data_IF_198525174409
#
_entry.id   IF_198525174409
#
_cell.length_a   1.000
_cell.length_b   1.000
_cell.length_c   1.000
_cell.angle_alpha   90.00
_cell.angle_beta   90.00
_cell.angle_gamma   90.00
#
_symmetry.space_group_name_H-M   'P 1'
#
loop_
_entity.id
_entity.type
_entity.pdbx_description
1 polymer ?
#
# COMPACT_ATOMS: atom_id res chain seq x y z
N UNK A 1 -4.43 -0.11 10.67
CA UNK A 1 -5.68 0.31 10.80
C UNK A 1 -5.86 1.32 12.07
N UNK A 2 -5.65 0.77 12.96
CA UNK A 2 -6.23 1.74 14.42
C UNK A 2 -5.10 3.09 14.12
N UNK A 3 -3.61 2.85 14.07
CA UNK A 3 -2.82 4.14 14.12
C UNK A 3 -3.15 4.75 12.86
N UNK A 4 -3.70 4.52 11.63
CA UNK A 4 -4.28 5.29 10.91
C UNK A 4 -5.48 5.97 10.94
N UNK A 5 -6.81 5.63 11.66
CA UNK A 5 -7.78 5.99 11.96
C UNK A 5 -7.43 7.32 12.71
N UNK A 6 -6.75 6.82 14.19
CA UNK A 6 -6.21 7.61 14.89
C UNK A 6 -5.34 9.07 14.14
N UNK A 7 -4.75 8.68 13.41
CA UNK A 7 -4.02 10.03 12.33
C UNK A 7 -4.69 10.51 11.77
N UNK A 8 -5.63 10.04 11.61
CA UNK A 8 -7.00 11.02 10.61
C UNK A 8 -8.01 11.96 11.32
N UNK A 9 -7.51 11.85 12.57
CA UNK A 9 -8.06 13.11 13.51
C UNK A 9 -7.09 14.38 13.37
N UNK A 10 -5.93 14.44 13.09
CA UNK A 10 -5.11 15.61 12.85
C UNK A 10 -4.64 16.56 12.21
N UNK A 11 -5.24 17.23 12.68
CA UNK A 11 -5.46 19.05 11.70
C UNK A 11 -4.51 19.97 12.25
N UNK A 12 -4.42 20.97 11.23
CA UNK A 12 -3.50 21.93 11.75
C UNK A 12 -4.34 22.70 13.11
N UNK A 13 -5.35 22.98 13.30
CA UNK A 13 -6.31 23.18 14.64
C UNK A 13 -6.39 22.62 15.39
N UNK A 14 -5.64 21.20 15.77
CA UNK A 14 -5.53 20.26 17.01
C UNK A 14 -6.22 18.83 16.01
N UNK A 15 -7.43 18.33 17.17
CA UNK A 15 -7.89 16.54 16.82
C UNK A 15 -9.23 16.93 17.04
N UNK A 16 -9.84 16.62 15.62
CA UNK A 16 -11.35 16.08 15.75
C UNK A 16 -11.47 14.99 15.46
N UNK A 17 -12.60 14.36 15.98
CA UNK A 17 -13.07 12.94 16.12
C UNK A 17 -14.30 12.72 14.85
N UNK A 18 -14.76 14.03 14.02
CA UNK A 18 -15.38 13.59 13.14
C UNK A 18 -14.76 13.66 11.75
N UNK A 19 -13.32 14.18 11.51
CA UNK A 19 -12.34 13.51 10.46
C UNK A 19 -11.72 12.58 11.15
N UNK A 20 -11.65 12.09 12.40
CA UNK A 20 -10.84 11.07 12.51
C UNK A 20 -11.84 9.46 11.94
N UNK A 21 -13.59 9.69 11.89
CA UNK A 21 -14.03 9.00 11.72
C UNK A 21 -14.25 8.99 10.34
N UNK A 22 -14.76 10.12 9.14
CA UNK A 22 -14.61 10.10 7.93
C UNK A 22 -13.51 9.87 7.38
N UNK A 23 -12.07 10.29 7.66
CA UNK A 23 -11.24 9.88 6.57
C UNK A 23 -10.19 9.00 8.01
N UNK A 24 -10.67 8.33 8.49
CA UNK A 24 -10.00 7.28 8.92
C UNK A 24 -10.61 5.72 8.27
N UNK A 25 -12.05 6.48 8.08
CA UNK A 25 -12.73 5.13 6.89
C UNK A 25 -12.17 5.26 5.55
N UNK A 26 -11.86 5.92 5.33
CA UNK A 26 -10.96 5.95 3.61
C UNK A 26 -9.76 5.18 4.08
N UNK A 27 -9.24 5.82 4.41
CA UNK A 27 -7.77 5.04 5.20
C UNK A 27 -7.76 3.66 5.33
N UNK A 28 -8.97 3.26 6.40
CA UNK A 28 -9.03 2.11 6.54
C UNK A 28 -9.40 1.27 5.44
N UNK A 29 -9.90 1.44 4.45
CA UNK A 29 -10.60 1.60 2.91
C UNK A 29 -9.00 0.90 1.85
N UNK A 30 -8.77 2.22 2.05
CA UNK A 30 -7.16 2.10 1.25
C UNK A 30 -6.50 0.89 1.75
N UNK A 31 -6.42 0.67 2.72
CA UNK A 31 -5.48 -0.21 3.86
C UNK A 31 -5.79 -1.75 3.36
N UNK A 32 -6.93 -2.11 3.35
CA UNK A 32 -8.11 -3.18 3.04
C UNK A 32 -8.15 -3.23 1.36
N UNK A 33 -8.06 -2.18 0.55
CA UNK A 33 -7.82 -2.79 -0.71
C UNK A 33 -6.35 -2.96 -1.10
N UNK A 34 -5.22 -2.28 -0.21
CA UNK A 34 -3.69 -2.65 -0.45
C UNK A 34 -3.50 -4.48 -0.32
N UNK A 35 -4.48 -4.47 1.43
CA UNK A 35 -3.74 -6.29 1.71
C UNK A 35 -5.05 -7.03 0.50
N UNK A 36 -5.84 -6.66 0.29
CA UNK A 36 -6.83 -7.45 -0.41
C UNK A 36 -5.89 -8.09 -2.04
N UNK A 37 -5.60 -6.60 -2.43
CA UNK A 37 -4.48 -7.17 -3.31
C UNK A 37 -3.29 -7.69 -3.58
N UNK A 38 -2.76 -7.63 -2.37
CA UNK A 38 -1.32 -8.27 -2.48
C UNK A 38 -1.52 -9.45 -1.31
N UNK A 39 -2.68 -9.57 -0.97
CA UNK A 39 -2.84 -11.34 -0.34
C UNK A 39 -3.71 -12.19 -1.04
N UNK A 40 -4.52 -11.50 -2.02
CA UNK A 40 -5.50 -12.22 -3.02
C UNK A 40 -5.05 -12.23 -4.40
N UNK A 41 -5.49 -11.02 -4.80
CA UNK A 41 -5.27 -10.73 -5.99
C UNK A 41 -4.04 -10.70 -6.91
N UNK A 42 -2.78 -10.48 -6.52
CA UNK A 42 -1.46 -10.60 -6.89
C UNK A 42 -1.35 -12.18 -7.03
N UNK A 43 -1.77 -12.93 -5.57
CA UNK A 43 -1.32 -14.22 -5.80
C UNK A 43 -2.43 -15.02 -7.04
N UNK A 44 -3.43 -14.78 -7.25
CA UNK A 44 -4.76 -15.33 -8.38
C UNK A 44 -4.21 -14.49 -9.62
N UNK A 45 -3.77 -13.80 -9.94
CA UNK A 45 -3.05 -13.12 -11.22
C UNK A 45 -2.14 -13.72 -11.13
N UNK A 46 -0.84 -14.10 -10.53
CA UNK A 46 0.29 -14.38 -10.59
C UNK A 46 0.84 -14.80 -12.13
N UNK A 47 -0.27 -14.97 -13.17
CA UNK A 47 0.69 -15.79 -14.13
C UNK A 47 0.56 -14.45 -15.53
N UNK A 48 0.03 -13.25 -15.27
CA UNK A 48 -0.83 -12.30 -16.11
C UNK A 48 -0.02 -11.61 -15.65
N UNK A 49 0.50 -10.68 -14.10
CA UNK A 49 1.08 -9.61 -14.10
C UNK A 49 2.48 -9.60 -14.29
N UNK A 50 2.52 -8.02 -14.43
CA UNK A 50 4.33 -8.11 -15.65
C UNK A 50 5.08 -8.16 -14.07
N UNK A 51 6.10 -8.86 -14.01
CA UNK A 51 7.73 -9.51 -13.38
C UNK A 51 7.75 -10.33 -13.56
N UNK A 52 9.05 -10.90 -13.31
CA UNK A 52 9.51 -12.17 -12.84
C UNK A 52 9.32 -12.42 -11.36
N UNK A 53 9.79 -11.59 -10.14
CA UNK A 53 9.68 -11.29 -9.05
C UNK A 53 8.11 -11.11 -8.48
N UNK A 54 7.76 -12.17 -7.03
CA UNK A 54 6.41 -11.53 -6.68
C UNK A 54 6.20 -10.03 -6.06
N UNK A 55 7.65 -9.61 -4.98
CA UNK A 55 7.42 -8.25 -4.83
C UNK A 55 7.36 -7.31 -6.02
N UNK A 56 7.37 -7.39 -6.88
CA UNK A 56 7.37 -6.78 -8.64
C UNK A 56 5.54 -6.49 -8.99
N UNK A 57 5.40 -8.02 -8.75
CA UNK A 57 3.89 -8.59 -9.06
C UNK A 57 2.90 -7.72 -8.33
N UNK A 58 3.58 -7.84 -6.72
CA UNK A 58 2.59 -7.18 -5.64
C UNK A 58 2.52 -5.38 -5.64
N UNK A 59 3.87 -5.13 -6.15
CA UNK A 59 3.74 -3.85 -6.24
C UNK A 59 2.67 -3.29 -7.22
N UNK A 60 3.12 -3.71 -8.41
CA UNK A 60 2.17 -3.33 -9.71
C UNK A 60 0.51 -3.35 -9.34
N UNK A 61 0.17 -4.92 -8.60
CA UNK A 61 -1.12 -5.08 -8.00
C UNK A 61 -1.70 -3.66 -7.21
N UNK A 62 -0.59 -3.51 -6.16
CA UNK A 62 -1.24 -2.83 -5.08
C UNK A 62 -1.65 -1.13 -5.91
N UNK A 63 -0.80 -0.55 -6.24
CA UNK A 63 -0.40 0.67 -7.24
C UNK A 63 -1.90 0.67 -8.36
N UNK A 64 -1.75 -0.50 -8.96
CA UNK A 64 -3.21 -0.72 -9.92
C UNK A 64 -4.41 -0.25 -8.86
N UNK A 65 -4.80 -1.42 -7.98
CA UNK A 65 -6.11 -1.10 -6.87
C UNK A 65 -6.00 0.04 -6.33
N UNK A 66 -4.88 0.71 -5.89
CA UNK A 66 -5.02 1.54 -5.39
C UNK A 66 -5.45 2.81 -6.33
N UNK A 67 -5.07 3.10 -7.63
CA UNK A 67 -5.49 3.94 -8.55
C UNK A 67 -7.04 3.64 -8.89
N UNK A 68 -7.19 2.13 -9.05
CA UNK A 68 -8.94 2.49 -9.21
C UNK A 68 -10.03 2.47 -8.35
N UNK A 69 -9.17 2.62 -6.70
CA UNK A 69 -10.11 2.56 -5.72
C UNK A 69 -10.31 4.46 -5.44
N UNK A 70 -8.83 5.13 -6.27
CA UNK A 70 -8.96 6.56 -5.84
C UNK A 70 -9.58 7.04 -7.21
N UNK A 71 -9.82 6.52 -8.42
CA UNK A 71 -10.79 6.79 -9.34
C UNK A 71 -11.89 6.99 -9.42
N UNK A 72 -12.89 6.03 -8.51
CA UNK A 72 -14.13 5.67 -8.07
C UNK A 72 -14.31 6.43 -6.68
N UNK A 73 -13.55 6.91 -6.07
CA UNK A 73 -13.99 7.42 -5.16
C UNK A 73 -13.02 9.11 -4.58
N UNK A 74 -13.63 9.83 -4.35
CA UNK A 74 -13.32 11.10 -3.91
C UNK A 74 -12.26 12.07 -4.46
N UNK A 75 -12.69 12.98 -5.04
CA UNK A 75 -11.87 13.98 -5.84
C UNK A 75 -11.59 15.29 -4.75
N UNK A 76 -11.26 14.63 -3.70
CA UNK A 76 -11.30 16.00 -2.65
C UNK A 76 -9.91 15.08 -1.82
N UNK A 77 -9.13 14.52 -1.77
CA UNK A 77 -7.85 14.32 -1.33
C UNK A 77 -6.66 15.15 -2.21
N UNK A 78 -5.99 15.77 -1.25
CA UNK A 78 -5.10 16.45 -1.38
C UNK A 78 -3.86 15.74 -2.33
N UNK A 79 -3.37 16.05 -2.87
CA UNK A 79 -1.90 15.52 -4.05
C UNK A 79 -1.69 14.29 -3.42
N UNK A 80 -0.74 15.51 -2.45
CA UNK A 80 0.01 14.45 -1.13
C UNK A 80 -0.68 13.29 -0.86
N UNK A 81 -1.11 13.53 0.10
CA UNK A 81 -2.06 12.46 0.41
C UNK A 81 -2.51 11.27 -0.62
N UNK A 82 -2.76 11.65 -2.11
CA UNK A 82 -2.92 10.66 -3.15
C UNK A 82 -1.44 10.05 -3.25
N UNK A 83 -0.38 10.65 -3.20
CA UNK A 83 0.70 10.25 -3.25
C UNK A 83 1.48 8.98 -2.58
N UNK A 84 0.65 9.70 -1.17
CA UNK A 84 1.42 9.08 0.11
C UNK A 84 0.18 7.38 0.04
N UNK A 85 -0.72 7.34 0.04
CA UNK A 85 -1.57 6.16 -0.30
C UNK A 85 -1.08 5.26 -1.37
N UNK A 86 -0.70 5.94 -2.36
CA UNK A 86 -0.29 5.38 -3.42
C UNK A 86 0.66 4.51 -3.65
N UNK A 87 1.97 4.81 -2.26
CA UNK A 87 3.16 4.13 -2.21
C UNK A 87 3.16 3.52 -0.68
N UNK A 88 2.38 4.15 0.09
CA UNK A 88 1.90 2.80 0.92
C UNK A 88 1.36 1.51 0.47
N UNK A 89 -0.02 1.70 -0.28
CA UNK A 89 -0.44 0.53 -1.00
C UNK A 89 0.65 -0.23 -1.76
N UNK A 90 1.34 -0.03 -2.80
CA UNK A 90 2.51 -0.64 -3.32
C UNK A 90 3.49 -1.16 -2.48
N UNK A 91 3.58 -0.59 -1.39
CA UNK A 91 4.67 -1.25 -0.36
C UNK A 91 3.98 -2.47 0.12
N UNK A 92 3.12 -2.22 0.52
CA UNK A 92 1.94 -3.06 1.57
C UNK A 92 1.50 -4.47 0.40
N UNK A 93 1.00 -4.44 -0.79
CA UNK A 93 0.70 -4.97 -1.83
C UNK A 93 2.11 -5.78 -2.31
N UNK A 94 3.34 -5.40 -2.14
CA UNK A 94 4.32 -5.77 -2.76
C UNK A 94 4.58 -7.14 -1.65
N UNK A 95 4.82 -6.62 -0.29
CA UNK A 95 5.55 -7.29 0.71
C UNK A 95 4.33 -8.32 1.06
N UNK A 96 3.05 -8.65 0.76
CA UNK A 96 2.45 -9.55 0.68
C UNK A 96 2.33 -10.53 0.43
N UNK A 97 2.40 -10.07 -1.33
CA UNK A 97 2.70 -10.93 -2.47
C UNK A 97 4.25 -11.66 -2.66
N UNK A 98 5.19 -11.23 -1.61
CA UNK A 98 6.33 -12.08 -1.13
C UNK A 98 6.51 -13.53 -0.49
N UNK A 99 5.27 -12.89 0.32
CA UNK A 99 4.84 -14.62 1.30
C UNK A 99 4.95 -15.42 0.09
N UNK A 100 4.12 -15.57 -0.50
CA UNK A 100 3.78 -16.89 -1.56
C UNK A 100 4.94 -17.12 -2.14
N UNK A 101 6.71 -16.36 -2.33
CA UNK A 101 7.65 -17.45 -2.91
C UNK A 101 7.75 -18.32 -2.55
N UNK A 102 7.56 -18.67 -1.08
CA UNK A 102 7.81 -20.41 -0.66
C UNK A 102 6.45 -21.47 -0.86
N UNK A 103 5.30 -21.22 -1.34
CA UNK A 103 4.12 -21.67 -1.99
C UNK A 103 3.78 -21.93 -3.39
N UNK A 104 5.18 -21.68 -4.22
CA UNK A 104 5.32 -22.02 -5.49
C UNK A 104 6.58 -22.75 -6.17
N UNK A 105 6.15 -23.62 -6.97
CA UNK A 105 7.04 -24.28 -7.63
C UNK A 105 8.30 -23.54 -8.40
N UNK A 106 8.12 -22.19 -8.42
CA UNK A 106 8.57 -20.99 -9.33
C UNK A 106 10.45 -21.12 -8.17
N UNK A 107 10.54 -21.00 -7.24
CA UNK A 107 12.01 -20.43 -6.10
C UNK A 107 12.60 -21.38 -5.75
N UNK A 108 13.79 -21.16 -5.79
CA UNK A 108 15.08 -21.28 -4.86
C UNK A 108 15.50 -20.58 -3.92
N UNK A 109 15.55 -21.58 -2.77
CA UNK A 109 16.50 -20.39 -1.13
C UNK A 109 17.48 -19.05 -1.73
N UNK A 110 18.16 -19.22 -2.84
CA UNK A 110 19.23 -18.33 -3.19
C UNK A 110 18.06 -17.22 -3.98
N UNK A 111 17.09 -17.38 -4.70
CA UNK A 111 16.54 -16.60 -5.65
C UNK A 111 15.72 -15.92 -4.69
N UNK A 112 14.86 -16.60 -3.64
CA UNK A 112 14.01 -15.85 -2.52
C UNK A 112 14.84 -14.61 -1.97
N UNK A 113 16.26 -14.50 -1.57
CA UNK A 113 17.03 -14.03 -0.53
C UNK A 113 17.53 -13.01 -1.86
N UNK A 114 17.78 -13.32 -3.02
CA UNK A 114 18.23 -12.03 -4.00
C UNK A 114 17.05 -11.34 -4.13
N UNK A 115 15.96 -11.41 -4.23
CA UNK A 115 14.57 -10.98 -4.32
C UNK A 115 14.42 -10.09 -3.32
N UNK A 116 14.07 -10.52 -2.06
CA UNK A 116 14.63 -9.88 -0.61
C UNK A 116 15.19 -8.61 -0.53
N UNK A 117 16.82 -9.08 -0.96
CA UNK A 117 17.26 -7.85 -0.67
C UNK A 117 17.04 -6.60 -1.68
N UNK A 118 16.24 -7.00 -2.88
CA UNK A 118 16.29 -6.00 -3.46
C UNK A 118 14.75 -5.05 -3.20
N UNK A 119 13.76 -5.78 -2.76
CA UNK A 119 12.22 -5.40 -2.32
C UNK A 119 11.86 -4.81 -1.22
N UNK A 120 12.88 -5.61 -0.14
CA UNK A 120 12.02 -5.29 1.19
C UNK A 120 12.80 -3.81 1.37
N UNK A 121 13.73 -3.23 1.01
CA UNK A 121 14.67 -1.90 1.44
C UNK A 121 13.50 -0.82 0.41
N UNK A 122 13.28 -1.54 -0.93
CA UNK A 122 12.15 -0.64 -1.59
C UNK A 122 10.97 -0.31 -0.72
N UNK A 123 10.19 -1.25 -0.47
CA UNK A 123 8.96 -1.61 0.13
C UNK A 123 9.36 -0.19 1.67
N UNK A 124 9.79 -0.78 2.71
CA UNK A 124 10.57 0.44 3.50
C UNK A 124 10.28 1.60 3.31
N UNK A 125 11.55 2.20 2.30
CA UNK A 125 11.48 3.21 1.81
C UNK A 125 10.25 4.05 0.91
N UNK A 126 9.20 3.24 0.52
CA UNK A 126 7.60 3.58 -0.11
C UNK A 126 7.43 3.61 0.93
N UNK A 127 7.22 2.65 1.91
CA UNK A 127 6.07 2.60 3.52
C UNK A 127 6.48 4.26 4.20
N UNK A 128 7.66 4.69 4.29
CA UNK A 128 8.15 5.56 4.94
C UNK A 128 8.07 6.99 3.76
N UNK A 129 8.36 7.24 2.84
CA UNK A 129 8.03 7.78 2.23
C UNK A 129 6.18 8.31 2.11
N UNK A 130 5.52 7.35 1.76
CA UNK A 130 4.28 7.39 1.38
C UNK A 130 3.52 7.72 3.06
N UNK A 131 4.07 7.37 4.06
CA UNK A 131 4.11 7.95 5.59
C UNK A 131 4.14 9.45 6.04
N UNK A 132 5.28 9.76 5.21
CA UNK A 132 5.53 10.62 5.09
C UNK A 132 4.44 11.99 4.62
N UNK A 133 4.16 11.36 3.28
CA UNK A 133 3.28 12.50 2.50
C UNK A 133 1.63 12.15 3.61
N UNK A 134 1.36 11.38 3.98
CA UNK A 134 0.08 11.32 4.28
C UNK A 134 0.13 12.18 5.58
N UNK A 135 1.30 12.33 6.31
CA UNK A 135 1.42 13.34 7.87
C UNK A 135 1.34 14.82 7.30
N UNK A 136 1.80 14.84 5.75
CA UNK A 136 2.29 16.23 5.40
C UNK A 136 1.00 17.04 5.12
N UNK A 137 0.02 16.11 4.59
CA UNK A 137 -1.36 16.31 3.76
C UNK A 137 -2.18 16.82 5.32
N UNK A 138 -2.04 16.03 6.43
CA UNK A 138 -3.03 16.95 7.95
C UNK A 138 -2.98 17.88 7.90
N UNK A 139 -1.35 19.02 6.99
CA UNK A 139 -1.23 20.16 7.70
C UNK A 139 -0.96 21.49 6.68
N UNK A 140 -1.35 20.53 5.29
CA UNK A 140 -1.52 21.17 4.01
C UNK A 140 -3.13 21.33 3.56
#
# INVERSE_FOLDING_TARGET
MVFFLVLSGFHSGGYSLELMWKEGFHAALYLLAAYFSGAFLAPLLLPVLPFRHFGGKGLVAGLFIFALVALLGYAEMAIIALLGWFLISGAISSFLTMNFTGASTYTSLSGVRKEMRIFVPLQVALAFIGLSFVLISKFV
#
